data_IF_808540333924
#
_entry.id   IF_808540333924
#
_cell.length_a   1.000
_cell.length_b   1.000
_cell.length_c   1.000
_cell.angle_alpha   90.00
_cell.angle_beta   90.00
_cell.angle_gamma   90.00
#
_symmetry.space_group_name_H-M   'P 1'
#
loop_
_entity.id
_entity.type
_entity.pdbx_description
1 polymer ?
#
# COMPACT_ATOMS: atom_id res chain seq x y z
N UNK A 1 8.05 -5.61 5.14
CA UNK A 1 7.32 -4.78 5.56
C UNK A 1 6.62 -4.17 3.99
N UNK A 2 5.74 -3.34 4.31
CA UNK A 2 4.83 -2.68 3.44
C UNK A 2 4.73 -1.14 4.27
N UNK A 3 5.32 -0.18 3.00
CA UNK A 3 5.10 1.21 3.13
C UNK A 3 4.15 1.75 2.13
N UNK A 4 3.42 2.85 2.92
CA UNK A 4 2.57 3.81 1.74
C UNK A 4 3.41 4.68 1.02
N UNK A 5 3.05 5.10 0.02
CA UNK A 5 3.50 5.93 -0.62
C UNK A 5 2.71 6.95 -1.51
N UNK A 6 1.97 8.25 -0.40
CA UNK A 6 0.42 9.03 -0.94
C UNK A 6 1.34 9.98 -1.76
N UNK A 7 2.00 9.21 -2.82
CA UNK A 7 2.26 10.76 -4.01
C UNK A 7 1.06 11.18 -4.99
N UNK A 8 0.30 10.80 -4.86
CA UNK A 8 -0.77 11.30 -5.75
C UNK A 8 -2.34 11.40 -4.91
N UNK A 9 -3.01 12.63 -5.59
CA UNK A 9 -4.56 12.63 -5.03
C UNK A 9 -5.20 11.47 -4.90
N UNK A 10 -5.81 11.36 -3.77
CA UNK A 10 -6.59 10.29 -3.19
C UNK A 10 -5.60 9.26 -2.88
N UNK A 11 -4.41 8.93 -2.58
CA UNK A 11 -4.13 7.85 -2.25
C UNK A 11 -3.89 8.32 -0.61
N UNK A 12 -3.83 8.72 0.11
CA UNK A 12 -4.38 8.68 1.33
C UNK A 12 -5.80 8.52 1.96
N UNK A 13 -6.72 8.98 0.57
CA UNK A 13 -7.95 7.79 1.11
C UNK A 13 -8.07 6.30 0.82
N UNK A 14 -7.35 6.10 -0.02
CA UNK A 14 -6.31 4.62 -0.28
C UNK A 14 -6.05 3.64 0.56
N UNK A 15 -5.12 4.50 1.61
CA UNK A 15 -4.72 4.38 2.27
C UNK A 15 -5.74 3.75 3.67
N UNK A 16 -6.52 4.96 3.87
CA UNK A 16 -7.57 4.51 4.92
C UNK A 16 -8.12 3.41 4.46
N UNK A 17 -9.15 3.09 3.26
CA UNK A 17 -9.39 1.79 2.71
C UNK A 17 -8.64 0.30 3.53
N UNK A 18 -7.32 0.59 3.23
CA UNK A 18 -6.41 -0.43 3.38
C UNK A 18 -6.44 -0.78 4.88
N UNK A 19 -6.16 0.41 5.70
CA UNK A 19 -6.11 0.40 7.27
C UNK A 19 -7.05 -0.18 7.95
N UNK A 20 -8.15 0.16 7.25
CA UNK A 20 -9.30 -0.19 7.91
C UNK A 20 -9.83 -1.41 7.45
N UNK A 21 -9.73 -1.96 6.18
CA UNK A 21 -9.47 -3.41 5.92
C UNK A 21 -8.40 -4.12 6.75
N UNK A 22 -7.31 -3.75 7.25
CA UNK A 22 -6.41 -4.43 8.28
C UNK A 22 -7.00 -4.20 9.37
N UNK A 23 -8.08 -3.48 10.31
CA UNK A 23 -8.58 -3.47 11.42
C UNK A 23 -9.82 -4.92 11.34
N UNK A 24 -10.15 -5.19 10.03
CA UNK A 24 -11.07 -6.12 10.24
C UNK A 24 -10.87 -7.33 9.48
N UNK A 25 -9.33 -8.00 9.83
CA UNK A 25 -8.42 -8.87 9.15
C UNK A 25 -8.93 -9.31 7.56
N UNK A 26 -9.16 -8.00 6.73
CA UNK A 26 -9.69 -7.88 5.28
C UNK A 26 -8.59 -7.50 4.35
N UNK A 27 -7.11 -6.90 5.27
CA UNK A 27 -6.04 -6.47 4.42
C UNK A 27 -5.79 -6.56 2.75
N UNK A 28 -5.71 -8.23 3.09
CA UNK A 28 -4.61 -9.06 1.85
C UNK A 28 -5.97 -8.90 0.79
N UNK A 29 -7.29 -8.98 0.68
CA UNK A 29 -8.29 -9.63 -0.61
C UNK A 29 -8.93 -8.17 -0.98
N UNK A 30 -9.00 -7.15 -0.27
CA UNK A 30 -8.74 -5.70 -0.48
C UNK A 30 -7.88 -4.91 -1.27
N UNK A 31 -6.43 -5.29 -0.67
CA UNK A 31 -5.38 -5.11 -1.45
C UNK A 31 -5.46 -5.12 -2.85
N UNK A 32 -5.44 -6.55 -3.30
CA UNK A 32 -5.94 -7.45 -4.32
C UNK A 32 -6.70 -6.76 -5.30
N UNK A 33 -8.02 -6.43 -4.63
CA UNK A 33 -9.42 -5.96 -5.50
C UNK A 33 -8.96 -4.21 -6.12
N UNK A 34 -8.64 -3.99 -4.53
CA UNK A 34 -7.87 -2.22 -5.24
C UNK A 34 -6.81 -2.24 -6.28
N UNK A 35 -5.73 -3.47 -6.49
CA UNK A 35 -4.89 -3.40 -7.46
C UNK A 35 -5.97 -3.80 -9.10
N UNK A 36 -6.15 -4.89 -8.64
CA UNK A 36 -7.01 -5.69 -9.80
C UNK A 36 -7.84 -4.77 -10.27
N UNK A 37 -9.02 -3.53 -9.96
CA UNK A 37 -9.56 -2.61 -10.38
C UNK A 37 -8.83 -1.23 -10.64
N UNK A 38 -7.54 -1.04 -9.95
CA UNK A 38 -6.71 0.26 -10.71
C UNK A 38 -7.02 0.84 -11.59
N UNK A 39 -7.25 0.89 -12.88
CA UNK A 39 -7.59 1.33 -13.86
C UNK A 39 -9.15 1.95 -14.14
N UNK A 40 -9.75 1.39 -12.96
CA UNK A 40 -11.25 1.52 -13.23
C UNK A 40 -11.11 3.12 -12.39
N UNK A 41 -10.87 3.05 -10.81
CA UNK A 41 -11.06 3.86 -9.97
C UNK A 41 -9.56 5.08 -9.68
N UNK A 42 -8.31 4.70 -10.17
CA UNK A 42 -7.02 5.34 -9.83
C UNK A 42 -6.96 6.42 -11.18
N UNK A 43 -7.69 7.11 -11.68
CA UNK A 43 -7.46 7.43 -12.59
C UNK A 43 -6.42 8.54 -12.24
N UNK A 44 -5.72 9.46 -13.00
CA UNK A 44 -4.04 10.43 -12.36
C UNK A 44 -5.38 11.62 -12.46
N UNK A 45 -5.62 12.43 -11.79
CA UNK A 45 -5.92 14.05 -11.69
C UNK A 45 -7.24 13.61 -11.29
N UNK A 46 -8.19 12.64 -11.50
CA UNK A 46 -9.69 11.93 -11.16
C UNK A 46 -9.98 11.07 -10.66
N UNK A 47 -9.62 10.66 -9.67
CA UNK A 47 -9.49 9.11 -9.02
C UNK A 47 -11.04 9.15 -8.32
N UNK A 48 -11.73 8.41 -8.56
CA UNK A 48 -13.02 7.92 -8.15
C UNK A 48 -12.85 6.96 -6.66
N UNK A 49 -12.80 7.54 -5.89
CA UNK A 49 -12.29 7.12 -4.11
C UNK A 49 -13.89 6.17 -4.22
N UNK A 50 -14.90 6.50 -4.70
CA UNK A 50 -16.88 5.87 -4.51
C UNK A 50 -16.26 4.52 -5.15
N UNK A 51 -15.92 4.61 -5.89
CA UNK A 51 -15.77 2.87 -6.81
C UNK A 51 -14.45 2.78 -6.30
N UNK A 52 -13.34 3.02 -5.71
CA UNK A 52 -12.85 2.13 -4.57
C UNK A 52 -12.91 1.72 -3.44
N UNK A 53 -13.80 2.46 -2.74
CA UNK A 53 -14.92 1.87 -1.52
C UNK A 53 -16.07 0.69 -1.88
N UNK A 54 -16.49 0.69 -2.88
CA UNK A 54 -17.07 -0.45 -3.78
C UNK A 54 -16.90 -1.36 -3.65
N UNK A 55 -15.65 -1.25 -4.31
CA UNK A 55 -14.45 -2.60 -4.46
C UNK A 55 -13.93 -3.13 -3.54
N UNK A 56 -13.53 -2.36 -2.57
CA UNK A 56 -13.05 -2.98 -1.04
C UNK A 56 -14.58 -3.63 -0.76
N UNK A 57 -15.56 -2.97 -0.50
CA UNK A 57 -16.63 -4.00 -0.06
C UNK A 57 -17.14 -4.92 -0.72
N UNK A 58 -17.15 -5.10 -2.05
CA UNK A 58 -17.13 -6.63 -3.04
C UNK A 58 -16.29 -7.44 -2.42
N UNK A 59 -15.36 -7.32 -1.67
CA UNK A 59 -14.86 -8.33 -1.35
C UNK A 59 -14.62 -8.82 0.41
N UNK A 60 -15.53 -7.78 0.62
CA UNK A 60 -16.39 -8.14 2.13
C UNK A 60 -15.20 -7.01 3.32
N UNK A 61 -14.80 -6.19 2.73
CA UNK A 61 -15.01 -5.05 3.90
C UNK A 61 -16.60 -4.46 4.18
N UNK A 62 -16.37 -4.58 5.83
CA UNK A 62 -17.97 -3.72 6.42
C UNK A 62 -17.44 -2.05 6.27
N UNK A 63 -18.37 -1.79 4.99
CA UNK A 63 -18.36 -0.55 4.70
C UNK A 63 -18.39 0.77 5.27
N UNK A 64 -19.67 0.51 6.94
CA UNK A 64 -20.32 1.21 7.64
C UNK A 64 -19.33 1.25 8.79
N UNK A 65 -18.60 0.20 9.38
CA UNK A 65 -17.60 0.13 10.27
C UNK A 65 -16.45 0.57 9.73
N UNK A 66 -15.58 0.53 8.32
CA UNK A 66 -14.62 1.20 8.11
C UNK A 66 -14.72 2.81 7.46
N UNK A 67 -16.06 3.28 7.08
CA UNK A 67 -16.33 4.88 6.92
C UNK A 67 -16.18 5.02 8.65
N UNK A 68 -16.87 4.38 9.74
CA UNK A 68 -16.03 5.23 11.20
C UNK A 68 -14.86 5.33 11.68
N UNK A 69 -14.01 4.08 11.32
CA UNK A 69 -12.50 3.91 11.39
C UNK A 69 -11.88 4.83 10.40
N UNK A 70 -12.28 5.18 9.36
CA UNK A 70 -11.87 5.71 8.22
C UNK A 70 -10.54 6.99 8.69
N UNK A 71 -10.91 8.01 9.84
CA UNK A 71 -10.20 8.74 9.93
C UNK A 71 -9.54 7.83 11.81
N UNK A 72 -8.80 6.90 12.35
CA UNK A 72 -8.46 5.91 13.48
C UNK A 72 -7.26 7.44 13.58
N UNK A 73 -6.96 7.34 14.48
CA UNK A 73 -5.64 7.98 14.78
C UNK A 73 -4.40 7.15 14.34
N UNK A 74 -4.67 6.09 14.42
CA UNK A 74 -3.07 5.44 14.31
C UNK A 74 -3.50 5.12 12.99
N UNK A 75 -3.84 5.38 11.23
CA UNK A 75 -4.43 5.60 10.70
C UNK A 75 -3.57 6.52 9.88
N UNK A 76 -3.49 7.65 10.65
CA UNK A 76 -3.09 9.36 10.21
C UNK A 76 -1.35 8.88 11.06
N UNK A 77 -1.30 8.16 12.21
CA UNK A 77 -0.26 8.35 12.83
C UNK A 77 0.81 7.36 11.60
N UNK A 78 0.23 6.49 11.38
CA UNK A 78 0.85 5.32 10.09
C UNK A 78 1.02 6.34 8.62
N UNK A 79 0.37 7.04 8.34
CA UNK A 79 0.45 7.83 7.49
C UNK A 79 1.89 8.69 7.34
N UNK A 80 1.97 9.73 8.51
CA UNK A 80 3.00 10.58 9.07
C UNK A 80 4.34 10.16 8.88
N UNK A 81 4.03 8.81 9.93
CA UNK A 81 4.96 7.66 9.79
C UNK A 81 6.18 7.70 8.36
N UNK A 82 4.92 6.50 7.94
CA UNK A 82 5.34 6.29 6.22
C UNK A 82 6.16 7.41 5.32
N UNK A 83 5.41 9.23 5.75
CA UNK A 83 5.99 10.03 4.82
C UNK A 83 7.24 10.55 5.34
N UNK A 84 7.67 10.28 6.82
CA UNK A 84 8.96 11.06 7.02
C UNK A 84 10.30 9.65 6.94
N UNK A 85 9.54 8.37 6.57
CA UNK A 85 10.57 7.62 6.10
C UNK A 85 10.97 7.72 4.82
N UNK A 86 9.99 7.72 4.20
CA UNK A 86 10.34 8.08 2.56
C UNK A 86 11.49 9.45 2.37
N UNK A 87 11.11 10.30 3.01
CA UNK A 87 12.02 11.44 3.39
C UNK A 87 13.02 11.20 3.45
N UNK A 88 13.36 10.60 4.55
CA UNK A 88 14.92 9.69 5.02
C UNK A 88 15.42 8.82 4.50
N UNK A 89 15.16 7.98 3.69
CA UNK A 89 15.34 7.36 2.42
C UNK A 89 15.56 7.79 1.21
N UNK A 90 14.83 8.53 0.60
CA UNK A 90 14.83 9.71 -0.26
C UNK A 90 14.20 8.67 -1.22
N UNK A 91 12.89 8.09 -0.85
CA UNK A 91 12.12 7.34 -1.93
C UNK A 91 10.98 8.29 -2.57
N UNK A 92 11.82 8.16 -3.97
CA UNK A 92 10.32 9.29 -4.97
C UNK A 92 9.76 8.96 -5.80
N UNK A 93 9.31 7.37 -5.94
CA UNK A 93 9.12 6.27 -6.96
C UNK A 93 8.32 5.22 -6.06
N UNK A 94 7.14 4.57 -6.98
CA UNK A 94 6.91 3.65 -6.87
C UNK A 94 6.90 2.85 -7.84
N UNK A 95 7.05 1.28 -8.01
CA UNK A 95 7.43 0.84 -6.69
C UNK A 95 8.78 1.07 -6.25
N UNK A 96 9.42 0.88 -4.75
CA UNK A 96 10.76 0.85 -4.52
C UNK A 96 10.98 -0.14 -3.59
N UNK A 97 11.70 -0.70 -3.19
CA UNK A 97 12.19 -2.30 -3.27
C UNK A 97 13.48 -1.92 -2.06
N UNK A 98 13.53 -2.71 -0.88
CA UNK A 98 14.39 -2.88 -0.14
C UNK A 98 15.05 -4.18 -0.08
N UNK A 99 15.99 -4.84 0.20
CA UNK A 99 16.31 -6.17 0.83
C UNK A 99 17.72 -5.86 1.90
N UNK A 100 17.17 -6.26 3.20
CA UNK A 100 18.30 -5.95 4.54
C UNK A 100 18.64 -4.41 4.38
N UNK A 101 17.40 -3.97 4.56
CA UNK A 101 18.54 -2.41 4.50
C UNK A 101 19.07 -1.31 3.11
N UNK A 102 18.85 -2.56 2.01
CA UNK A 102 19.92 -1.82 1.17
C UNK A 102 17.99 -1.60 -0.45
N UNK A 103 18.67 -0.93 -0.69
CA UNK A 103 17.81 -0.63 -1.96
C UNK A 103 17.83 -1.34 -3.29
N UNK A 104 17.25 -1.85 -3.81
CA UNK A 104 17.37 -2.83 -5.11
C UNK A 104 17.13 -1.82 -6.41
N UNK A 105 18.26 -2.19 -7.25
CA UNK A 105 18.26 -1.06 -8.60
C UNK A 105 17.93 -2.35 -9.76
N UNK A 106 17.33 -2.31 -10.73
CA UNK A 106 17.37 -2.80 -11.97
C UNK A 106 16.27 -3.79 -11.57
N UNK A 107 14.89 -3.41 -10.73
CA UNK A 107 14.11 -4.52 -10.41
C UNK A 107 13.16 -5.27 -11.32
N UNK A 108 13.51 -6.61 -11.66
CA UNK A 108 12.11 -7.33 -12.11
C UNK A 108 12.35 -8.22 -11.36
N UNK A 109 10.98 -9.51 -12.02
CA UNK A 109 10.80 -10.60 -10.83
C UNK A 109 12.14 -11.51 -10.89
N UNK A 110 13.12 -11.51 -11.89
CA UNK A 110 14.01 -12.65 -12.14
C UNK A 110 15.03 -12.83 -10.68
N UNK A 111 15.87 -10.53 -11.10
CA UNK A 111 16.55 -9.91 -10.32
C UNK A 111 16.10 -9.69 -8.59
N UNK A 112 14.92 -9.76 -8.61
CA UNK A 112 14.34 -9.59 -6.53
C UNK A 112 14.42 -11.33 -6.74
N UNK A 113 14.00 -12.27 -7.50
CA UNK A 113 13.60 -13.71 -6.95
C UNK A 113 15.36 -14.15 -6.81
N UNK A 114 16.57 -13.47 -7.32
CA UNK A 114 17.92 -13.97 -6.91
C UNK A 114 18.18 -13.62 -6.03
N UNK A 115 18.04 -12.03 -5.65
CA UNK A 115 18.41 -11.27 -4.79
C UNK A 115 17.75 -11.88 -3.27
N UNK A 116 17.32 -12.15 -3.31
CA UNK A 116 16.00 -13.49 -1.94
C UNK A 116 16.87 -14.26 -1.68
N UNK A 117 16.76 -15.35 -2.93
CA UNK A 117 17.73 -16.73 -2.51
C UNK A 117 19.05 -15.75 -2.41
N UNK A 118 19.81 -15.20 -2.78
CA UNK A 118 21.07 -15.08 -2.33
C UNK A 118 21.45 -14.35 -0.41
N UNK A 119 20.64 -13.55 -0.39
CA UNK A 119 20.39 -13.35 1.23
C UNK A 119 19.75 -14.27 2.37
N UNK A 120 18.85 -15.50 1.90
CA UNK A 120 18.63 -16.32 2.71
C UNK A 120 20.08 -17.46 2.20
N UNK A 121 20.77 -17.64 1.46
CA UNK A 121 21.48 -18.53 1.76
C UNK A 121 22.69 -17.86 2.72
N UNK A 122 23.29 -16.75 2.57
CA UNK A 122 24.42 -15.94 3.16
C UNK A 122 23.87 -16.19 4.62
N UNK A 123 22.77 -16.42 5.30
CA UNK A 123 22.57 -16.71 6.84
C UNK A 123 22.47 -17.89 7.38
N UNK A 124 23.37 -18.77 6.09
CA UNK A 124 23.12 -20.24 6.65
C UNK A 124 25.09 -20.60 6.45
#
# INVERSE_FOLDING_TARGET
>A
VLRYTPFHEGSDEAVRILEAARRQDKFEPVLDALFEKQPEWANHGAPDLGLAWRVAGAVGLDLERARSDRLHPDTTAILNQDVADLQELGVRATPTFFLDGRPLTNLNFDTLSAAVRNAVAEIR
#
